data_IF_233694446451
#
_entry.id   IF_233694446451
#
_cell.length_a   1.000
_cell.length_b   1.000
_cell.length_c   1.000
_cell.angle_alpha   90.00
_cell.angle_beta   90.00
_cell.angle_gamma   90.00
#
_symmetry.space_group_name_H-M   'P 1'
#
loop_
_entity.id
_entity.type
_entity.pdbx_description
1 polymer ?
#
# COMPACT_ATOMS: atom_id res chain seq x y z
N UNK A 1 12.08 24.65 11.67
CA UNK A 1 10.96 24.90 10.51
C UNK A 1 11.48 24.32 9.07
N UNK A 2 11.60 23.18 9.16
CA UNK A 2 11.82 22.19 8.38
C UNK A 2 10.97 22.15 7.63
N UNK A 3 10.86 22.29 5.69
CA UNK A 3 9.98 22.12 5.00
C UNK A 3 9.59 20.54 4.75
N UNK A 4 8.37 20.64 4.83
CA UNK A 4 7.19 19.35 4.53
C UNK A 4 7.75 18.77 3.33
N UNK A 5 8.54 17.82 3.66
CA UNK A 5 9.08 16.39 1.74
C UNK A 5 6.87 16.22 1.61
N UNK A 6 6.84 16.46 0.68
CA UNK A 6 5.37 15.97 -0.04
C UNK A 6 5.84 14.29 -0.15
N UNK A 7 5.53 13.03 0.67
CA UNK A 7 5.92 11.94 0.34
C UNK A 7 4.77 11.69 -0.51
N UNK A 8 5.11 11.41 -1.93
CA UNK A 8 4.09 11.02 -2.87
C UNK A 8 3.55 9.78 -2.75
N UNK A 9 2.08 9.59 -1.95
CA UNK A 9 1.23 8.18 -1.78
C UNK A 9 0.72 8.38 -2.91
N UNK A 10 0.99 6.99 -3.67
CA UNK A 10 0.48 6.83 -5.07
C UNK A 10 -0.91 5.53 -4.64
N UNK A 11 -2.07 6.18 -4.46
CA UNK A 11 -3.17 5.35 -4.52
C UNK A 11 -3.38 4.69 -5.78
N UNK A 12 -4.01 3.75 -6.23
CA UNK A 12 -4.48 3.07 -7.26
C UNK A 12 -5.96 3.24 -7.68
N UNK A 13 -6.50 4.03 -8.55
CA UNK A 13 -8.02 4.02 -9.46
C UNK A 13 -7.77 5.13 -10.50
N UNK A 14 -7.31 4.11 -11.48
CA UNK A 14 -7.77 4.32 -12.73
C UNK A 14 -8.31 3.57 -14.04
N UNK A 15 -9.83 3.77 -14.08
CA UNK A 15 -10.17 3.21 -15.21
C UNK A 15 -9.66 3.95 -16.27
N UNK A 16 -9.26 3.33 -17.45
CA UNK A 16 -8.77 3.76 -18.61
C UNK A 16 -9.65 3.39 -19.76
N UNK A 17 -11.04 4.53 -20.30
CA UNK A 17 -11.38 3.84 -21.72
C UNK A 17 -10.56 4.36 -22.57
N UNK A 18 -9.84 3.28 -23.51
CA UNK A 18 -8.99 3.47 -24.37
C UNK A 18 -9.77 4.59 -25.66
N UNK A 19 -9.23 5.12 -25.91
CA UNK A 19 -9.81 6.16 -28.04
C UNK A 19 -8.33 6.39 -28.49
N UNK A 20 -8.56 5.57 -29.71
CA UNK A 20 -7.09 5.42 -30.26
C UNK A 20 -6.98 6.59 -31.27
N UNK A 21 -5.99 7.04 -31.28
CA UNK A 21 -4.98 8.15 -32.43
C UNK A 21 -3.63 7.99 -32.54
N UNK A 22 -3.31 7.78 -34.00
CA UNK A 22 -2.03 7.97 -34.15
C UNK A 22 -1.44 9.30 -34.56
N UNK A 23 -0.25 9.02 -34.60
CA UNK A 23 0.34 10.55 -35.76
C UNK A 23 2.25 10.55 -35.56
N UNK A 24 2.53 9.88 -36.59
CA UNK A 24 4.20 10.01 -36.81
C UNK A 24 4.55 11.17 -36.76
N UNK A 25 6.29 11.07 -36.93
CA UNK A 25 6.81 11.86 -36.82
C UNK A 25 8.72 11.89 -36.14
N UNK A 26 9.36 11.59 -36.82
CA UNK A 26 10.44 11.22 -36.80
C UNK A 26 11.30 12.45 -36.38
N UNK A 27 12.58 12.19 -36.34
CA UNK A 27 14.25 13.25 -36.22
C UNK A 27 15.11 12.66 -35.21
N UNK A 28 16.21 12.08 -35.67
CA UNK A 28 17.41 12.24 -36.08
C UNK A 28 18.29 12.43 -34.77
N UNK A 29 19.00 11.63 -34.12
CA UNK A 29 20.78 11.58 -33.86
C UNK A 29 21.71 12.28 -33.80
N UNK A 30 22.45 12.87 -32.66
CA UNK A 30 23.72 13.24 -32.83
C UNK A 30 24.77 12.71 -31.58
N UNK A 31 25.43 11.89 -32.07
CA UNK A 31 26.77 10.87 -31.08
C UNK A 31 27.75 12.24 -30.43
N UNK A 32 28.32 11.56 -29.71
CA UNK A 32 29.62 12.78 -29.24
C UNK A 32 30.03 11.97 -28.54
N UNK A 33 31.11 11.05 -28.64
CA UNK A 33 32.52 10.28 -27.69
C UNK A 33 33.59 11.52 -27.56
N UNK A 34 33.47 10.85 -26.09
CA UNK A 34 35.05 11.66 -26.09
C UNK A 34 35.68 10.65 -24.52
N UNK A 35 37.14 10.42 -24.86
CA UNK A 35 38.09 9.68 -24.65
C UNK A 35 38.60 8.93 -23.41
N UNK A 36 38.93 7.95 -23.07
CA UNK A 36 39.90 7.50 -22.06
C UNK A 36 41.38 8.02 -21.36
N UNK A 37 41.26 8.20 -20.56
CA UNK A 37 43.31 8.39 -19.96
C UNK A 37 43.18 7.18 -18.64
N UNK A 38 44.06 5.93 -18.81
CA UNK A 38 44.54 5.53 -18.02
C UNK A 38 45.29 6.19 -16.98
N UNK A 39 45.71 6.53 -15.61
CA UNK A 39 46.51 5.98 -14.95
C UNK A 39 46.74 4.83 -14.20
N UNK A 40 48.09 4.41 -14.44
CA UNK A 40 48.76 2.84 -13.70
C UNK A 40 49.47 3.85 -12.54
N UNK A 41 49.47 3.01 -11.02
CA UNK A 41 50.39 3.44 -9.99
C UNK A 41 50.67 1.86 -10.25
N UNK A 42 52.21 1.49 -9.94
CA UNK A 42 52.68 0.17 -9.21
C UNK A 42 52.91 0.57 -7.79
N UNK A 43 52.82 -0.54 -6.85
CA UNK A 43 53.59 -0.03 -5.64
C UNK A 43 53.78 -1.59 -5.11
N UNK A 44 54.99 -1.54 -4.85
CA UNK A 44 55.75 -3.14 -4.28
C UNK A 44 55.18 -3.62 -2.33
N UNK A 45 55.52 -5.28 -2.44
CA UNK A 45 55.31 -6.20 -1.17
C UNK A 45 56.04 -5.56 -0.63
N UNK A 46 55.91 -5.86 0.89
CA UNK A 46 56.51 -5.86 1.85
C UNK A 46 55.58 -7.56 2.90
N UNK A 47 56.41 -8.61 2.55
CA UNK A 47 55.60 -9.77 3.66
C UNK A 47 56.26 -9.04 5.23
N UNK A 48 55.29 -9.51 6.10
CA UNK A 48 55.57 -10.11 7.34
C UNK A 48 54.60 -11.03 7.58
N UNK A 49 54.74 -12.32 7.75
CA UNK A 49 54.17 -13.30 8.06
C UNK A 49 53.80 -13.47 9.71
N UNK A 50 52.49 -13.42 10.45
CA UNK A 50 52.45 -13.61 11.96
C UNK A 50 51.43 -14.84 11.62
N UNK A 51 51.91 -15.69 12.01
CA UNK A 51 50.50 -16.69 12.41
C UNK A 51 50.07 -16.43 13.73
N UNK A 52 48.58 -16.18 13.27
CA UNK A 52 47.80 -16.03 14.52
C UNK A 52 46.49 -16.98 14.38
N UNK A 53 46.43 -17.92 15.19
CA UNK A 53 45.46 -19.05 15.23
C UNK A 53 44.36 -18.28 14.71
N UNK A 54 43.55 -18.72 13.72
CA UNK A 54 42.37 -18.83 13.61
C UNK A 54 41.36 -19.52 14.74
N UNK A 55 40.72 -19.03 15.74
CA UNK A 55 39.87 -19.60 16.11
C UNK A 55 38.74 -18.90 15.23
N UNK A 56 38.18 -19.95 14.65
CA UNK A 56 36.58 -20.10 14.12
C UNK A 56 35.55 -19.26 14.68
N UNK A 57 35.50 -18.27 15.14
CA UNK A 57 34.24 -17.71 15.93
C UNK A 57 33.48 -17.44 14.54
N UNK A 58 32.48 -18.48 14.33
CA UNK A 58 31.34 -18.55 13.34
C UNK A 58 30.30 -17.66 14.67
N UNK A 59 30.49 -16.68 14.06
CA UNK A 59 29.00 -15.76 14.76
C UNK A 59 27.63 -16.32 14.01
N UNK A 60 26.69 -16.80 14.78
CA UNK A 60 25.77 -17.28 13.82
C UNK A 60 24.70 -15.92 13.82
N UNK A 61 25.16 -15.68 12.74
CA UNK A 61 23.56 -14.61 12.76
C UNK A 61 22.31 -14.73 13.11
N UNK A 62 22.36 -14.28 14.32
CA UNK A 62 20.53 -14.55 14.92
C UNK A 62 19.78 -13.91 14.14
N UNK A 63 19.06 -14.88 13.39
CA UNK A 63 17.72 -14.68 12.51
C UNK A 63 17.15 -13.66 12.97
N UNK A 64 17.04 -12.35 12.46
CA UNK A 64 16.15 -11.86 12.57
C UNK A 64 14.72 -11.87 12.67
N UNK A 65 14.34 -11.25 13.91
CA UNK A 65 12.34 -11.47 14.29
C UNK A 65 11.85 -10.81 13.51
N UNK A 66 11.02 -11.99 12.58
CA UNK A 66 9.66 -11.15 12.12
C UNK A 66 8.57 -10.41 12.76
N UNK A 67 8.61 -9.21 12.62
CA UNK A 67 7.46 -7.91 12.59
C UNK A 67 6.15 -8.89 13.10
N UNK A 68 5.95 -9.05 14.40
CA UNK A 68 4.58 -9.29 15.05
C UNK A 68 4.37 -11.21 14.95
N UNK A 69 5.39 -11.33 14.20
CA UNK A 69 5.00 -13.08 14.36
C UNK A 69 4.33 -13.75 15.70
N UNK A 70 4.98 -13.09 16.92
CA UNK A 70 4.50 -13.93 17.94
C UNK A 70 3.49 -12.93 18.60
N UNK A 71 2.22 -12.18 17.64
CA UNK A 71 1.63 -10.97 18.14
C UNK A 71 0.15 -11.25 18.17
N UNK A 72 -1.12 -11.16 18.64
CA UNK A 72 -2.33 -11.44 18.59
C UNK A 72 -2.95 -11.58 17.38
N UNK A 73 -2.12 -10.88 16.52
CA UNK A 73 -2.83 -10.35 15.40
C UNK A 73 -3.62 -11.50 14.42
N UNK A 74 -4.85 -11.32 13.69
CA UNK A 74 -4.68 -12.01 13.42
C UNK A 74 -3.99 -12.32 11.58
N UNK A 75 -3.27 -11.79 11.61
CA UNK A 75 -2.31 -11.95 10.27
C UNK A 75 -1.15 -12.13 10.51
N UNK A 76 -0.30 -12.11 12.05
CA UNK A 76 0.61 -13.05 12.58
C UNK A 76 1.28 -14.09 11.60
N UNK A 77 0.32 -14.72 11.48
CA UNK A 77 1.01 -16.34 10.29
C UNK A 77 1.59 -15.83 8.85
N UNK A 78 0.89 -14.52 8.25
CA UNK A 78 1.39 -14.28 7.02
C UNK A 78 2.81 -13.97 6.87
N UNK A 79 3.04 -15.08 5.77
CA UNK A 79 4.02 -14.34 5.43
C UNK A 79 4.70 -14.04 4.13
N UNK A 80 3.63 -14.26 2.59
CA UNK A 80 3.56 -14.22 1.57
C UNK A 80 2.32 -13.16 0.93
N UNK A 81 2.33 -12.23 1.01
CA UNK A 81 1.14 -11.70 0.26
C UNK A 81 1.54 -10.55 -1.36
N UNK A 82 -0.27 -10.36 -1.63
CA UNK A 82 -0.53 -9.90 -2.90
C UNK A 82 -1.06 -8.88 -2.71
N UNK A 83 -1.06 -7.31 -3.57
CA UNK A 83 -1.78 -6.30 -3.75
C UNK A 83 -2.51 -6.36 -5.26
N UNK A 84 -3.51 -6.61 -5.30
CA UNK A 84 -4.20 -6.64 -6.75
C UNK A 84 -5.02 -5.93 -7.01
N UNK A 85 -5.87 -4.72 -6.97
CA UNK A 85 -6.97 -4.06 -7.53
C UNK A 85 -7.22 -4.14 -8.39
N UNK A 86 -7.17 -3.86 -9.91
CA UNK A 86 -7.23 -4.14 -11.16
C UNK A 86 -7.44 -5.47 -11.48
N UNK A 87 -8.02 -5.35 -12.32
CA UNK A 87 -8.46 -6.72 -13.25
C UNK A 87 -8.88 -8.15 -12.86
N UNK A 88 -9.80 -8.30 -11.50
CA UNK A 88 -10.59 -9.43 -10.74
C UNK A 88 -11.96 -9.41 -11.15
N UNK A 89 -12.51 -9.13 -12.25
CA UNK A 89 -13.74 -8.80 -12.62
C UNK A 89 -14.20 -10.42 -13.86
N UNK A 90 -13.19 -11.23 -13.72
CA UNK A 90 -13.77 -12.44 -14.70
C UNK A 90 -12.72 -13.87 -14.08
N UNK A 91 -13.76 -14.63 -14.51
CA UNK A 91 -13.29 -16.28 -14.25
C UNK A 91 -11.39 -16.23 -14.10
N UNK A 92 -11.02 -16.17 -15.43
CA UNK A 92 -9.71 -16.20 -15.97
C UNK A 92 -8.53 -14.87 -14.95
N UNK A 93 -9.57 -13.71 -14.74
CA UNK A 93 -8.61 -13.08 -13.62
C UNK A 93 -8.30 -13.72 -12.16
N UNK A 94 -9.59 -14.00 -11.61
CA UNK A 94 -9.33 -14.56 -10.26
C UNK A 94 -8.75 -15.76 -10.76
N UNK A 95 -8.87 -16.78 -11.08
CA UNK A 95 -8.12 -17.74 -11.35
C UNK A 95 -6.34 -17.53 -11.63
N UNK A 96 -6.19 -16.80 -12.25
CA UNK A 96 -4.47 -16.19 -12.01
C UNK A 96 -4.38 -15.98 -10.84
N UNK A 97 -5.00 -14.87 -9.95
CA UNK A 97 -4.41 -14.60 -9.21
C UNK A 97 -4.62 -15.70 -7.70
N UNK A 98 -5.72 -16.90 -7.85
CA UNK A 98 -5.95 -18.05 -6.89
C UNK A 98 -4.76 -19.04 -7.27
N UNK A 99 -4.09 -19.24 -8.26
CA UNK A 99 -2.98 -20.14 -9.26
C UNK A 99 -2.01 -19.94 -8.02
N UNK A 100 -2.03 -18.82 -7.41
CA UNK A 100 -0.55 -18.34 -6.39
C UNK A 100 -0.22 -18.26 -5.09
N UNK A 101 0.61 -18.61 -4.63
CA UNK A 101 0.85 -19.67 -3.25
C UNK A 101 0.48 -18.67 -1.95
N UNK A 102 -0.12 -17.18 -2.33
CA UNK A 102 0.29 -16.23 -0.94
C UNK A 102 -0.59 -16.59 -0.17
N UNK A 103 -0.09 -16.38 1.08
CA UNK A 103 -0.70 -16.56 2.46
C UNK A 103 -2.06 -15.16 2.82
N UNK A 104 -1.91 -14.09 1.65
CA UNK A 104 -2.74 -13.26 2.13
C UNK A 104 -3.11 -12.01 0.82
N UNK A 105 -3.91 -11.87 0.21
CA UNK A 105 -4.34 -11.11 -0.97
C UNK A 105 -5.10 -10.07 -0.20
N UNK A 106 -4.80 -8.69 -0.67
CA UNK A 106 -5.85 -7.32 -1.08
C UNK A 106 -6.22 -7.29 -2.09
N UNK A 107 -7.32 -7.18 -1.95
CA UNK A 107 -8.30 -7.23 -3.51
C UNK A 107 -9.57 -6.36 -3.31
N UNK A 108 -10.38 -5.94 -4.44
CA UNK A 108 -10.89 -4.55 -4.64
C UNK A 108 -12.16 -5.45 -4.26
N UNK A 109 -13.32 -4.93 -3.87
CA UNK A 109 -14.69 -5.30 -3.70
C UNK A 109 -15.14 -5.42 -5.08
N UNK A 110 -15.45 -5.70 -6.22
CA UNK A 110 -15.84 -5.47 -7.54
C UNK A 110 -17.35 -4.68 -7.38
N UNK A 111 -18.14 -5.83 -6.73
CA UNK A 111 -20.02 -4.41 -6.69
C UNK A 111 -19.82 -3.40 -5.83
N UNK A 112 -18.72 -2.82 -5.57
CA UNK A 112 -18.80 -1.57 -4.89
C UNK A 112 -18.55 -0.52 -6.21
N UNK A 113 -18.19 -1.46 -7.05
CA UNK A 113 -17.72 -0.10 -8.65
C UNK A 113 -19.03 -0.24 -9.45
N UNK A 114 -19.07 1.24 -10.27
CA UNK A 114 -19.82 1.69 -11.44
C UNK A 114 -19.65 0.79 -12.01
N UNK A 115 -21.13 -0.01 -12.29
CA UNK A 115 -21.53 -1.02 -13.77
C UNK A 115 -20.93 -2.62 -13.43
N UNK A 116 -20.47 -2.70 -12.02
CA UNK A 116 -20.23 -3.73 -11.47
C UNK A 116 -20.83 -4.32 -10.62
N UNK A 117 -22.07 -3.72 -10.40
CA UNK A 117 -22.95 -4.34 -8.99
C UNK A 117 -23.55 -5.46 -8.81
N UNK A 118 -23.43 -5.90 -10.08
CA UNK A 118 -23.79 -7.78 -9.93
C UNK A 118 -22.79 -8.16 -9.72
N UNK A 119 -21.39 -8.15 -9.33
CA UNK A 119 -20.07 -8.52 -9.32
C UNK A 119 -19.98 -9.77 -8.43
N UNK A 120 -20.26 -11.11 -8.54
CA UNK A 120 -20.19 -11.74 -6.97
C UNK A 120 -18.79 -11.81 -6.38
N UNK A 121 -18.71 -11.02 -5.96
CA UNK A 121 -17.49 -10.44 -4.70
C UNK A 121 -17.34 -11.52 -4.03
N UNK A 122 -18.45 -12.10 -2.85
CA UNK A 122 -18.80 -13.23 -1.93
C UNK A 122 -18.48 -14.47 -2.82
N UNK A 123 -18.66 -14.87 -3.86
CA UNK A 123 -18.03 -15.78 -4.84
C UNK A 123 -16.40 -15.88 -4.94
N UNK A 124 -16.26 -14.41 -5.34
CA UNK A 124 -14.83 -14.31 -5.28
C UNK A 124 -13.73 -14.66 -4.08
N UNK A 125 -14.47 -13.64 -3.29
CA UNK A 125 -13.81 -13.85 -1.57
C UNK A 125 -13.72 -15.47 -1.49
N UNK A 126 -14.78 -16.31 -1.40
CA UNK A 126 -14.92 -17.82 -1.23
C UNK A 126 -13.77 -18.69 -1.38
N UNK A 127 -13.66 -18.38 -3.03
CA UNK A 127 -12.62 -19.10 -3.87
C UNK A 127 -10.97 -18.94 -3.69
N UNK A 128 -11.16 -17.30 -3.43
CA UNK A 128 -9.56 -16.74 -2.86
C UNK A 128 -9.21 -17.22 -1.43
N UNK A 129 -10.06 -17.73 -0.68
CA UNK A 129 -9.64 -18.25 0.76
C UNK A 129 -9.24 -19.47 0.96
N UNK A 130 -9.16 -20.29 -0.19
CA UNK A 130 -8.24 -21.54 -0.49
C UNK A 130 -7.01 -21.12 -1.49
N UNK A 131 -6.10 -21.76 -1.28
CA UNK A 131 -4.94 -22.00 -2.10
C UNK A 131 -4.73 -22.88 -2.86
N UNK A 132 -3.83 -23.22 -3.75
CA UNK A 132 -4.47 -24.63 -4.95
C UNK A 132 -3.68 -25.86 -3.93
N UNK A 133 -2.86 -26.21 -3.19
CA UNK A 133 -2.28 -26.93 -2.17
C UNK A 133 -3.18 -27.00 -1.06
N UNK A 134 -4.67 -26.40 -1.22
CA UNK A 134 -5.41 -26.80 0.27
C UNK A 134 -5.35 -26.19 1.40
N UNK A 135 -4.33 -25.05 1.71
CA UNK A 135 -3.69 -24.56 3.07
C UNK A 135 -4.78 -22.62 2.96
N UNK A 136 -4.95 -22.43 3.45
CA UNK A 136 -5.91 -21.04 3.99
C UNK A 136 -5.26 -20.38 3.12
N UNK A 137 -6.39 -19.04 2.93
CA UNK A 137 -5.54 -17.92 2.38
C UNK A 137 -6.21 -16.70 3.08
N UNK A 138 -5.47 -15.73 3.55
CA UNK A 138 -6.48 -14.20 3.74
C UNK A 138 -7.10 -13.19 2.50
N UNK A 139 -7.60 -13.38 2.52
CA UNK A 139 -8.45 -11.94 1.53
C UNK A 139 -9.34 -11.11 2.59
N UNK A 140 -8.43 -9.98 2.17
CA UNK A 140 -8.65 -8.45 2.68
C UNK A 140 -8.63 -8.05 1.35
N UNK A 141 -10.23 -6.85 2.11
CA UNK A 141 -10.59 -5.76 0.85
C UNK A 141 -9.93 -4.27 1.07
N UNK A 142 -9.61 -3.58 -0.18
CA UNK A 142 -9.10 -2.60 -0.41
C UNK A 142 -10.57 -1.61 -0.25
N UNK A 143 -10.05 -0.44 0.76
CA UNK A 143 -10.95 1.03 1.31
C UNK A 143 -10.17 1.76 1.30
N UNK A 144 -10.84 3.08 0.24
CA UNK A 144 -10.25 4.16 0.97
C UNK A 144 -10.86 4.76 1.54
N UNK A 145 -10.64 5.52 3.20
CA UNK A 145 -11.35 5.75 3.75
C UNK A 145 -10.91 7.30 4.11
N UNK A 146 -9.98 8.30 3.11
CA UNK A 146 -9.74 9.11 3.15
C UNK A 146 -10.30 10.38 2.10
N UNK A 147 -10.37 9.16 0.88
CA UNK A 147 -10.69 10.14 -0.10
C UNK A 147 -12.39 9.65 -0.73
N UNK A 148 -12.96 10.17 -1.43
CA UNK A 148 -13.80 9.85 -2.03
C UNK A 148 -13.52 9.82 -3.57
N UNK A 149 -13.56 8.37 -3.81
CA UNK A 149 -13.86 7.69 -5.14
C UNK A 149 -15.04 8.25 -6.34
N UNK A 150 -14.99 8.34 -7.41
CA UNK A 150 -16.06 8.88 -8.02
C UNK A 150 -16.51 8.11 -9.00
N UNK A 151 -16.15 6.58 -8.82
CA UNK A 151 -16.51 5.56 -9.72
C UNK A 151 -17.06 4.44 -8.87
N UNK A 152 -16.87 4.68 -7.78
CA UNK A 152 -17.82 3.97 -6.15
C UNK A 152 -19.59 4.35 -6.46
N UNK A 153 -20.03 3.27 -6.32
CA UNK A 153 -21.46 3.01 -6.37
C UNK A 153 -22.17 4.24 -5.20
N UNK A 154 -21.76 4.56 -3.93
CA UNK A 154 -22.21 5.11 -3.25
C UNK A 154 -21.75 6.87 -3.68
N UNK A 155 -21.14 6.96 -4.70
CA UNK A 155 -20.88 8.38 -5.29
C UNK A 155 -22.24 8.38 -6.42
N UNK A 156 -22.13 7.81 -7.84
CA UNK A 156 -23.11 7.82 -8.44
C UNK A 156 -24.51 7.84 -7.44
N UNK A 157 -25.19 6.78 -6.95
CA UNK A 157 -26.32 6.47 -6.13
C UNK A 157 -26.75 7.57 -5.66
N UNK A 158 -25.67 8.67 -4.80
CA UNK A 158 -25.83 9.67 -4.13
C UNK A 158 -26.01 10.82 -4.70
N UNK A 159 -25.82 10.81 -6.35
CA UNK A 159 -25.28 11.78 -7.30
C UNK A 159 -24.19 13.29 -6.86
N UNK A 160 -23.07 12.77 -6.08
CA UNK A 160 -22.46 13.34 -5.58
C UNK A 160 -21.91 14.12 -6.91
N UNK A 161 -21.18 15.51 -6.24
CA UNK A 161 -20.67 16.34 -7.73
C UNK A 161 -19.20 17.18 -6.67
N UNK A 162 -18.25 16.92 -7.99
CA UNK A 162 -17.15 16.85 -7.73
C UNK A 162 -16.38 18.42 -7.38
N UNK A 163 -15.44 18.41 -6.27
CA UNK A 163 -14.78 20.30 -5.77
C UNK A 163 -14.50 20.68 -7.09
N UNK A 164 -14.50 21.79 -6.69
CA UNK A 164 -13.63 23.10 -7.72
C UNK A 164 -12.46 23.60 -7.05
N UNK A 165 -11.59 24.49 -7.83
CA UNK A 165 -10.61 25.00 -7.01
C UNK A 165 -10.96 26.17 -5.77
N UNK A 166 -11.75 26.54 -6.31
CA UNK A 166 -12.54 27.20 -4.84
C UNK A 166 -14.02 27.09 -4.01
N UNK A 167 -14.38 25.98 -4.23
CA UNK A 167 -15.55 25.38 -3.63
C UNK A 167 -15.10 24.28 -3.40
N UNK A 168 -15.68 23.64 -2.13
CA UNK A 168 -16.28 22.16 -1.86
C UNK A 168 -16.95 21.30 -2.66
N UNK A 169 -17.01 20.36 -3.54
CA UNK A 169 -17.74 19.24 -3.76
C UNK A 169 -19.26 19.34 -3.20
N UNK A 170 -20.27 18.14 -3.78
CA UNK A 170 -21.62 17.87 -2.74
C UNK A 170 -21.50 16.64 -2.56
N UNK A 171 -21.95 16.09 -0.99
CA UNK A 171 -21.67 17.15 -0.54
C UNK A 171 -20.32 17.96 -0.21
N UNK A 172 -20.16 18.94 1.03
CA UNK A 172 -19.24 20.00 0.94
C UNK A 172 -18.11 19.28 1.59
N UNK A 173 -18.25 18.38 2.85
CA UNK A 173 -17.34 16.80 3.31
C UNK A 173 -16.38 16.43 2.26
N UNK A 174 -16.39 16.70 0.81
CA UNK A 174 -15.44 16.71 -0.70
C UNK A 174 -14.85 17.65 -0.37
N UNK A 175 -13.42 17.53 -0.61
CA UNK A 175 -12.96 19.13 0.02
C UNK A 175 -12.20 19.56 -1.02
N UNK A 176 -11.45 18.80 -2.09
CA UNK A 176 -10.65 19.08 -2.87
C UNK A 176 -10.39 17.66 -3.84
N UNK A 177 -9.87 18.38 -5.33
CA UNK A 177 -9.25 17.37 -6.36
C UNK A 177 -7.78 16.64 -5.01
N UNK A 178 -7.14 15.19 -5.71
CA UNK A 178 -6.63 14.50 -5.34
C UNK A 178 -4.91 15.53 -5.58
N UNK A 179 -4.19 15.38 -4.28
CA UNK A 179 -3.22 16.63 -4.36
C UNK A 179 -2.12 15.26 -5.83
N UNK A 180 -2.03 14.39 -5.61
CA UNK A 180 -0.78 13.56 -6.10
C UNK A 180 -1.37 13.24 -7.67
N UNK A 181 -2.55 13.80 -8.37
CA UNK A 181 -3.02 13.89 -9.51
C UNK A 181 -4.11 12.55 -10.03
N UNK A 182 -4.68 11.92 -9.38
CA UNK A 182 -5.84 11.09 -9.12
C UNK A 182 -6.83 11.24 -9.62
N UNK A 183 -7.66 11.04 -10.77
CA UNK A 183 -8.54 12.03 -11.23
C UNK A 183 -10.06 11.92 -10.46
N UNK A 184 -10.11 10.64 -10.13
CA UNK A 184 -11.45 10.14 -9.67
C UNK A 184 -11.33 10.09 -8.16
N UNK A 185 -10.53 10.75 -7.39
CA UNK A 185 -10.25 10.97 -6.08
C UNK A 185 -10.15 11.83 -5.30
N UNK A 186 -10.85 12.33 -4.01
CA UNK A 186 -11.29 13.46 -3.57
C UNK A 186 -11.16 13.18 -2.08
N UNK A 187 -9.72 13.99 -1.82
CA UNK A 187 -9.49 14.21 -0.23
C UNK A 187 -11.24 15.00 0.86
N UNK A 188 -11.57 13.90 1.90
CA UNK A 188 -12.99 14.40 2.38
C UNK A 188 -12.22 14.85 3.87
N UNK A 189 -13.26 15.10 4.73
CA UNK A 189 -13.52 15.60 5.99
C UNK A 189 -13.68 14.37 6.66
N UNK A 190 -12.97 13.06 7.01
CA UNK A 190 -13.52 11.84 7.40
C UNK A 190 -13.75 11.86 8.62
N UNK A 191 -13.66 12.59 9.29
CA UNK A 191 -14.75 13.37 10.81
C UNK A 191 -16.23 13.12 10.48
N UNK A 192 -16.75 13.62 9.02
CA UNK A 192 -17.96 14.07 8.87
C UNK A 192 -18.70 12.84 8.72
N UNK A 193 -19.99 13.06 10.00
CA UNK A 193 -20.91 11.67 9.84
C UNK A 193 -21.20 11.39 8.78
N UNK A 194 -21.73 12.32 7.77
CA UNK A 194 -22.12 11.74 6.86
C UNK A 194 -21.66 10.54 5.87
N UNK A 195 -19.92 11.31 5.90
CA UNK A 195 -19.26 10.67 5.54
C UNK A 195 -18.60 8.88 6.24
N UNK A 196 -18.77 8.98 7.36
CA UNK A 196 -18.55 7.88 8.57
C UNK A 196 -19.85 7.04 7.82
N UNK A 197 -20.98 7.18 8.18
CA UNK A 197 -22.40 6.49 8.06
C UNK A 197 -22.16 5.66 6.55
N UNK A 198 -21.27 6.11 5.53
CA UNK A 198 -21.38 4.79 4.43
C UNK A 198 -20.37 3.68 4.83
N UNK A 199 -19.68 3.80 6.08
CA UNK A 199 -18.76 2.53 6.17
C UNK A 199 -19.47 2.13 7.98
N UNK A 200 -19.89 2.83 8.39
CA UNK A 200 -20.28 2.17 9.89
C UNK A 200 -21.67 1.82 9.63
N UNK A 201 -21.97 1.13 10.85
CA UNK A 201 -23.42 0.74 11.20
C UNK A 201 -23.64 -0.72 10.71
N UNK A 202 -24.75 -1.17 11.08
CA UNK A 202 -25.02 -2.51 10.74
C UNK A 202 -25.34 -2.53 9.06
N UNK A 203 -25.50 -1.63 8.68
CA UNK A 203 -25.68 -1.38 7.02
C UNK A 203 -24.76 -1.02 6.01
N UNK A 204 -23.66 -0.59 7.15
CA UNK A 204 -22.54 0.16 6.47
C UNK A 204 -21.62 -0.74 5.71
N UNK A 205 -20.70 -0.30 4.49
CA UNK A 205 -19.83 -0.88 4.02
C UNK A 205 -18.74 -2.18 4.54
N UNK A 206 -18.04 -1.92 5.50
CA UNK A 206 -17.19 -2.72 6.47
C UNK A 206 -18.01 -3.87 6.99
N UNK A 207 -19.34 -4.13 7.36
CA UNK A 207 -19.94 -5.00 8.16
C UNK A 207 -20.89 -6.08 6.98
N UNK A 208 -20.89 -5.07 5.80
CA UNK A 208 -21.46 -5.77 3.90
C UNK A 208 -19.91 -6.71 4.05
N UNK A 209 -18.57 -6.27 3.63
CA UNK A 209 -17.19 -6.82 3.41
C UNK A 209 -17.25 -7.97 4.11
N UNK A 210 -17.50 -7.70 5.87
CA UNK A 210 -17.32 -9.25 6.13
C UNK A 210 -18.51 -10.21 6.36
N UNK A 211 -19.32 -9.38 6.04
CA UNK A 211 -20.81 -10.96 5.75
C UNK A 211 -19.98 -11.33 4.08
N UNK A 212 -19.70 -10.72 3.13
CA UNK A 212 -19.44 -11.51 2.16
C UNK A 212 -17.59 -12.17 2.33
N UNK A 213 -17.34 -12.17 3.11
CA UNK A 213 -16.74 -13.29 3.35
C UNK A 213 -14.69 -12.31 3.78
N UNK A 214 -14.58 -11.42 3.70
CA UNK A 214 -13.52 -10.99 3.91
C UNK A 214 -13.17 -11.02 5.13
N UNK A 215 -11.38 -11.60 5.50
CA UNK A 215 -10.68 -11.25 6.35
C UNK A 215 -10.53 -9.90 7.56
N UNK A 216 -10.88 -9.07 6.29
CA UNK A 216 -10.52 -7.96 6.99
C UNK A 216 -10.65 -6.47 6.07
N UNK A 217 -9.82 -5.31 6.43
CA UNK A 217 -9.67 -4.06 5.70
C UNK A 217 -8.25 -3.76 5.57
N UNK A 218 -7.88 -2.93 4.29
CA UNK A 218 -6.60 -2.57 3.82
C UNK A 218 -6.97 -0.82 3.47
N UNK A 219 -6.64 -0.17 4.50
CA UNK A 219 -7.29 1.08 4.70
C UNK A 219 -6.12 2.21 3.81
N UNK A 220 -6.44 2.78 2.65
CA UNK A 220 -6.06 3.67 2.12
C UNK A 220 -6.41 5.11 2.23
N UNK A 221 -5.18 5.81 2.23
CA UNK A 221 -4.90 7.32 2.17
C UNK A 221 -5.42 7.96 4.08
N UNK A 222 -4.81 6.97 4.23
CA UNK A 222 -4.82 7.39 6.45
C UNK A 222 -4.08 8.86 6.79
N UNK A 223 -3.01 9.27 5.22
CA UNK A 223 -2.18 10.15 5.19
C UNK A 223 -3.20 11.26 5.16
N UNK A 224 -4.36 11.22 4.88
CA UNK A 224 -5.23 12.79 4.63
C UNK A 224 -4.90 13.20 6.27
N UNK A 225 -4.64 13.46 6.73
CA UNK A 225 -4.66 13.97 8.52
C UNK A 225 -3.49 14.98 7.96
N UNK A 226 -2.33 14.87 7.58
CA UNK A 226 -1.38 15.74 6.81
C UNK A 226 -1.72 17.05 5.80
N UNK A 227 -2.78 16.28 4.67
CA UNK A 227 -3.11 17.09 3.69
C UNK A 227 -3.54 18.56 4.36
N UNK A 228 -2.74 19.63 3.14
CA UNK A 228 -3.23 20.66 3.79
C UNK A 228 -4.66 21.51 3.87
N UNK A 229 -5.69 20.90 2.56
CA UNK A 229 -6.70 21.37 2.92
C UNK A 229 -7.73 20.78 3.78
N UNK A 230 -7.17 19.42 3.72
CA UNK A 230 -8.02 18.54 5.49
C UNK A 230 -7.30 19.44 6.46
N UNK A 231 -6.33 19.18 6.35
CA UNK A 231 -6.00 20.24 8.14
C UNK A 231 -6.64 21.35 8.41
N UNK A 232 -6.63 22.61 7.22
CA UNK A 232 -7.84 23.63 6.99
C UNK A 232 -9.19 23.37 7.49
N UNK A 233 -9.56 22.63 6.82
CA UNK A 233 -11.00 21.78 6.84
C UNK A 233 -11.33 21.91 9.05
N UNK A 234 -10.03 20.84 8.86
CA UNK A 234 -10.31 20.45 10.29
C UNK A 234 -10.12 21.64 11.23
N UNK A 235 -8.92 22.14 11.18
CA UNK A 235 -9.21 23.50 12.06
C UNK A 235 -10.63 24.59 11.91
N UNK A 236 -11.02 24.41 10.84
CA UNK A 236 -12.47 25.37 10.84
C UNK A 236 -13.23 24.68 11.80
N UNK A 237 -13.72 23.34 11.58
CA UNK A 237 -14.12 22.26 12.54
C UNK A 237 -13.85 22.13 14.05
N UNK A 238 -13.13 22.71 14.40
CA UNK A 238 -12.21 22.29 15.74
C UNK A 238 -11.60 20.83 15.86
N UNK A 239 -11.34 20.10 14.65
CA UNK A 239 -11.53 19.04 14.95
C UNK A 239 -9.45 18.99 14.74
N UNK A 240 -9.16 18.06 15.74
CA UNK A 240 -7.45 17.21 15.60
C UNK A 240 -7.51 16.57 14.34
N UNK A 241 -7.26 16.39 13.08
CA UNK A 241 -6.91 15.53 12.06
C UNK A 241 -6.37 14.00 12.46
N UNK A 242 -5.38 14.03 13.05
CA UNK A 242 -4.19 12.84 13.41
C UNK A 242 -5.58 11.82 14.32
N UNK A 243 -6.09 12.66 15.56
CA UNK A 243 -6.69 12.13 15.96
C UNK A 243 -8.02 11.65 15.67
N UNK A 244 -8.39 11.91 14.77
CA UNK A 244 -10.40 11.58 13.95
C UNK A 244 -9.69 10.88 12.99
N UNK A 245 -8.84 10.82 12.36
CA UNK A 245 -8.20 9.28 11.90
C UNK A 245 -8.22 8.08 12.85
N UNK A 246 -7.82 8.06 13.89
CA UNK A 246 -7.13 6.99 14.95
C UNK A 246 -8.74 6.67 15.39
N UNK A 247 -9.50 7.96 15.23
CA UNK A 247 -10.74 7.51 16.27
C UNK A 247 -11.98 6.67 15.32
N UNK A 248 -11.35 7.05 13.81
CA UNK A 248 -12.81 6.36 12.43
C UNK A 248 -11.96 5.19 12.22
N UNK A 249 -10.54 4.63 12.13
CA UNK A 249 -9.43 2.92 12.19
C UNK A 249 -10.75 2.68 13.50
N UNK A 250 -10.49 2.90 14.50
CA UNK A 250 -11.50 2.57 15.40
C UNK A 250 -13.09 1.71 15.35
N UNK A 251 -13.44 2.50 14.92
CA UNK A 251 -14.91 2.65 14.26
C UNK A 251 -15.44 1.59 13.44
N UNK A 252 -14.08 1.47 12.38
CA UNK A 252 -14.22 0.61 11.36
C UNK A 252 -13.94 -0.86 11.81
N UNK A 253 -12.33 -0.93 13.05
CA UNK A 253 -12.48 -1.96 13.08
C UNK A 253 -13.56 -3.03 14.19
N UNK A 254 -14.33 -2.12 14.94
CA UNK A 254 -15.52 -2.43 15.89
C UNK A 254 -16.45 -2.44 15.02
N UNK A 255 -16.48 -2.22 13.51
CA UNK A 255 -18.21 -2.28 12.88
C UNK A 255 -17.56 -3.87 12.43
N UNK A 256 -16.46 -4.19 11.87
CA UNK A 256 -15.72 -5.58 11.15
C UNK A 256 -15.71 -6.52 12.12
N UNK A 257 -15.60 -6.03 13.52
CA UNK A 257 -15.51 -7.18 14.62
C UNK A 257 -17.36 -7.45 14.59
N UNK A 258 -17.23 -6.56 14.89
CA UNK A 258 -18.75 -7.06 15.52
C UNK A 258 -19.92 -8.03 14.55
N UNK A 259 -19.36 -8.70 12.99
CA UNK A 259 -19.70 -9.65 12.24
C UNK A 259 -18.49 -10.49 12.27
N UNK A 260 -17.09 -10.18 12.24
CA UNK A 260 -16.07 -11.48 12.36
C UNK A 260 -15.33 -10.96 13.33
N UNK A 261 -15.06 -11.57 14.72
CA UNK A 261 -14.39 -11.52 15.35
C UNK A 261 -12.90 -11.56 15.54
N UNK A 262 -12.49 -12.05 14.38
CA UNK A 262 -11.53 -11.85 13.97
C UNK A 262 -10.78 -10.51 12.64
N UNK A 263 -11.90 -10.22 12.13
CA UNK A 263 -11.39 -9.24 11.46
C UNK A 263 -10.71 -8.20 11.19
N UNK A 264 -9.72 -8.16 10.54
CA UNK A 264 -8.25 -7.32 10.56
C UNK A 264 -8.42 -6.21 9.97
N UNK A 265 -7.49 -5.12 10.84
CA UNK A 265 -7.17 -3.96 10.05
C UNK A 265 -5.74 -3.48 9.72
N UNK A 266 -5.66 -3.31 8.39
CA UNK A 266 -4.07 -3.21 7.86
C UNK A 266 -4.72 -1.34 7.73
N UNK A 267 -3.26 -0.50 8.08
CA UNK A 267 -2.90 0.45 7.52
C UNK A 267 -2.51 0.69 6.59
N UNK A 268 -2.75 1.32 5.67
CA UNK A 268 -1.88 1.66 4.58
C UNK A 268 -1.00 3.16 4.55
N UNK A 269 0.52 2.69 4.43
CA UNK A 269 1.27 4.29 4.46
C UNK A 269 0.70 4.85 5.96
N UNK A 270 1.32 6.49 6.08
CA UNK A 270 1.32 7.26 7.14
C UNK A 270 1.64 6.71 8.66
N UNK A 271 3.41 6.05 8.06
CA UNK A 271 3.91 5.06 9.46
C UNK A 271 4.23 6.18 10.32
N UNK A 272 4.03 7.63 10.40
CA UNK A 272 4.35 8.67 11.65
C UNK A 272 2.93 8.81 12.17
N UNK A 273 1.96 8.50 11.72
CA UNK A 273 0.77 7.99 12.66
C UNK A 273 1.32 8.17 13.86
N UNK A 274 1.66 7.26 14.30
CA UNK A 274 1.97 6.49 15.63
C UNK A 274 2.49 8.06 16.38
N UNK A 275 3.76 8.57 16.16
CA UNK A 275 4.20 10.10 16.53
C UNK A 275 3.10 10.95 16.44
N UNK A 276 2.08 10.86 15.86
CA UNK A 276 1.08 12.14 15.70
C UNK A 276 0.00 11.62 17.00
N UNK A 277 -0.34 10.77 17.18
CA UNK A 277 -1.08 10.56 18.51
C UNK A 277 -0.68 9.80 19.26
N UNK A 278 0.68 9.11 19.66
CA UNK A 278 1.18 8.11 20.30
C UNK A 278 0.38 6.46 20.45
N UNK A 279 1.59 5.51 20.63
CA UNK A 279 1.76 4.21 19.88
C UNK A 279 0.34 3.64 20.93
N UNK A 280 0.12 3.95 21.88
CA UNK A 280 -0.84 3.55 23.16
C UNK A 280 -2.25 3.37 22.43
N UNK A 281 -2.70 5.05 21.76
CA UNK A 281 -4.03 5.10 20.87
C UNK A 281 -3.90 4.77 19.71
N UNK A 282 -2.77 4.29 18.61
CA UNK A 282 -2.53 3.75 17.58
C UNK A 282 -2.96 2.29 17.19
N UNK A 283 -1.99 1.55 18.12
CA UNK A 283 -1.59 -0.02 18.10
C UNK A 283 -2.88 -0.67 18.70
N UNK A 284 -3.63 -0.51 19.32
CA UNK A 284 -4.64 -1.09 19.55
C UNK A 284 -5.55 -1.42 18.47
N UNK A 285 -5.67 -0.23 16.97
CA UNK A 285 -7.00 -0.13 16.49
C UNK A 285 -6.18 -0.80 15.12
N UNK A 286 -5.23 -1.81 15.31
CA UNK A 286 -4.46 -2.34 14.02
C UNK A 286 -4.24 -3.42 14.01
N UNK A 287 -4.19 -4.05 13.32
CA UNK A 287 -3.63 -5.81 13.14
C UNK A 287 -2.45 -5.91 12.47
N UNK A 288 -2.24 -4.60 11.30
CA UNK A 288 -1.27 -5.02 10.87
C UNK A 288 -0.89 -3.30 10.30
N UNK A 289 0.41 -3.00 9.73
CA UNK A 289 0.91 -1.90 8.73
C UNK A 289 1.26 -2.18 7.77
N UNK A 290 1.25 -1.55 6.37
CA UNK A 290 1.78 -1.66 4.90
C UNK A 290 2.29 -0.44 4.43
N UNK A 291 3.19 -0.24 3.81
CA UNK A 291 4.03 0.37 3.40
C UNK A 291 4.70 0.15 1.93
N UNK A 292 4.00 1.45 1.11
CA UNK A 292 4.44 1.62 -0.42
C UNK A 292 5.64 2.12 -0.48
N UNK A 293 6.35 2.21 -1.72
CA UNK A 293 7.29 2.56 -2.05
C UNK A 293 8.96 3.18 -0.90
N UNK A 294 8.91 2.01 0.14
CA UNK A 294 10.02 2.21 0.83
C UNK A 294 11.57 2.59 0.26
N UNK A 295 12.08 1.44 -1.01
CA UNK A 295 12.82 1.63 -1.65
C UNK A 295 12.99 2.08 -3.03
N UNK A 296 11.52 1.79 -3.95
CA UNK A 296 11.06 1.93 -5.25
C UNK A 296 9.77 2.08 -5.69
N UNK A 297 9.39 3.77 -6.38
CA UNK A 297 8.08 3.53 -6.38
C UNK A 297 8.26 3.25 -7.91
N UNK A 298 7.23 4.25 -8.53
CA UNK A 298 6.87 4.16 -10.10
C UNK A 298 5.70 5.47 -10.28
N UNK A 299 5.28 5.97 -11.51
CA UNK A 299 4.48 6.77 -12.32
C UNK A 299 3.31 5.93 -12.00
N UNK A 300 2.56 6.94 -11.53
CA UNK A 300 0.85 6.54 -11.03
C UNK A 300 0.16 6.03 -12.66
N UNK A 301 0.33 6.71 -13.40
CA UNK A 301 -0.37 6.04 -14.21
C UNK A 301 -0.18 4.83 -15.47
N UNK A 302 1.01 4.40 -15.14
CA UNK A 302 1.55 3.78 -16.09
C UNK A 302 1.15 1.84 -15.82
N UNK A 303 0.58 1.60 -17.21
CA UNK A 303 0.55 0.43 -17.17
C UNK A 303 1.47 -0.76 -17.11
N UNK A 304 0.73 -1.88 -16.63
CA UNK A 304 1.62 -3.02 -15.99
C UNK A 304 3.13 -3.58 -16.83
N UNK A 305 3.32 -3.17 -18.33
CA UNK A 305 3.96 -2.93 -19.21
C UNK A 305 4.95 -2.04 -19.16
N UNK A 306 4.39 -1.11 -18.42
CA UNK A 306 5.35 0.29 -18.74
C UNK A 306 6.66 0.41 -18.10
N UNK A 307 7.48 1.23 -18.60
CA UNK A 307 8.61 0.68 -17.58
C UNK A 307 8.42 2.02 -16.52
N UNK A 308 7.49 2.92 -16.70
CA UNK A 308 7.65 4.31 -15.77
C UNK A 308 7.41 4.16 -14.29
N UNK A 309 6.62 2.53 -14.51
CA UNK A 309 5.56 1.86 -12.94
C UNK A 309 6.27 1.69 -12.82
N UNK A 310 7.88 1.15 -12.78
CA UNK A 310 8.53 1.27 -11.75
C UNK A 310 9.93 1.07 -11.72
N UNK A 311 10.47 0.63 -10.40
CA UNK A 311 12.10 1.34 -9.97
C UNK A 311 12.91 2.93 -10.55
N UNK A 312 11.55 3.34 -9.51
CA UNK A 312 11.93 4.93 -9.57
C UNK A 312 12.65 5.11 -7.98
N UNK A 313 13.94 5.06 -7.74
CA UNK A 313 14.70 5.12 -6.25
C UNK A 313 14.17 6.06 -5.33
N UNK A 314 13.65 5.99 -4.26
CA UNK A 314 13.03 6.27 -3.16
C UNK A 314 13.96 7.18 -2.79
N UNK A 315 14.00 8.17 -2.19
CA UNK A 315 15.68 9.17 -1.67
C UNK A 315 15.98 8.13 -0.65
N UNK A 316 17.14 8.12 -0.49
CA UNK A 316 17.79 7.32 0.84
C UNK A 316 17.35 8.33 2.46
N UNK A 317 17.19 9.27 2.66
CA UNK A 317 17.13 9.51 3.41
C UNK A 317 15.12 9.51 4.04
N UNK A 318 14.57 9.19 2.71
CA UNK A 318 13.07 9.09 3.03
C UNK A 318 12.88 7.58 3.08
N UNK A 319 13.90 6.57 2.50
CA UNK A 319 13.75 5.29 3.36
C UNK A 319 14.06 4.88 4.46
N UNK A 320 15.31 6.10 5.00
CA UNK A 320 15.77 5.31 6.51
C UNK A 320 14.59 5.98 7.39
N UNK A 321 14.09 7.38 6.79
CA UNK A 321 12.97 7.62 7.58
C UNK A 321 11.98 6.96 8.13
N UNK A 322 10.75 6.41 6.94
CA UNK A 322 10.15 5.17 6.68
C UNK A 322 10.18 4.20 6.97
N UNK A 323 11.89 3.34 7.52
CA UNK A 323 12.22 2.46 7.87
C UNK A 323 12.43 2.43 9.27
N UNK A 324 12.60 3.93 9.85
CA UNK A 324 12.64 4.44 11.61
C UNK A 324 11.29 3.65 11.98
N UNK A 325 10.35 4.69 11.04
CA UNK A 325 8.92 4.58 11.13
C UNK A 325 8.46 3.06 11.96
N UNK A 326 8.53 2.28 10.36
CA UNK A 326 8.03 0.84 10.59
C UNK A 326 7.97 0.64 11.76
N UNK A 327 9.57 0.17 12.05
CA UNK A 327 10.27 -0.20 13.24
C UNK A 327 9.80 0.07 14.40
N UNK A 328 9.09 1.12 14.89
CA UNK A 328 8.14 1.23 15.82
C UNK A 328 7.16 0.68 15.68
N UNK A 329 5.96 0.52 14.70
CA UNK A 329 5.25 -0.24 14.39
C UNK A 329 5.55 -2.16 14.79
N UNK A 330 6.73 -2.48 14.35
CA UNK A 330 7.34 -3.46 14.72
C UNK A 330 7.59 -3.70 16.20
N UNK A 331 8.10 -2.90 17.11
CA UNK A 331 8.43 -3.20 18.15
C UNK A 331 6.80 -2.78 19.20
N UNK A 332 6.07 -2.34 18.14
CA UNK A 332 4.56 -2.49 18.99
C UNK A 332 3.87 -4.18 18.26
N UNK A 333 4.40 -4.99 18.36
CA UNK A 333 4.18 -6.08 17.89
C UNK A 333 3.30 -6.11 16.55
N UNK A 334 3.36 -5.47 15.85
CA UNK A 334 2.61 -5.57 14.42
C UNK A 334 3.22 -6.59 13.32
N UNK A 335 2.48 -6.83 12.76
CA UNK A 335 2.69 -7.18 11.17
C UNK A 335 3.24 -6.07 10.43
N UNK A 336 4.59 -6.06 9.60
CA UNK A 336 4.84 -5.14 9.06
C UNK A 336 5.17 -5.32 7.24
N UNK A 337 4.28 -4.77 6.35
CA UNK A 337 4.16 -5.50 5.16
C UNK A 337 4.91 -4.36 4.29
N UNK A 338 5.52 -4.46 3.41
CA UNK A 338 5.80 -3.80 2.60
C UNK A 338 5.88 -3.62 1.10
N UNK A 339 5.20 -3.02 0.50
CA UNK A 339 5.29 -2.89 -1.08
C UNK A 339 6.12 -2.09 -2.02
N UNK A 340 6.69 -2.47 -2.85
CA UNK A 340 7.76 -1.88 -3.84
C UNK A 340 7.53 -2.15 -5.25
N UNK A 341 7.78 -1.13 -6.07
CA UNK A 341 7.70 -1.13 -7.58
C UNK A 341 8.96 -1.51 -8.21
N UNK A 342 8.99 -2.53 -8.66
CA UNK A 342 10.40 -2.76 -9.04
C UNK A 342 10.73 -4.03 -9.98
N UNK A 343 11.53 -3.68 -11.46
CA UNK A 343 11.27 -4.75 -12.18
C UNK A 343 12.79 -4.50 -12.73
N UNK A 344 13.41 -4.49 -12.64
CA UNK A 344 15.07 -4.41 -12.92
C UNK A 344 15.87 -4.87 -11.94
N UNK A 345 16.80 -6.34 -12.63
CA UNK A 345 17.53 -6.85 -11.80
C UNK A 345 18.41 -5.49 -11.72
N UNK A 346 19.15 -5.58 -10.26
CA UNK A 346 19.36 -6.47 -9.09
C UNK A 346 17.58 -5.65 -8.21
N UNK A 347 16.82 -5.10 -8.33
CA UNK A 347 16.13 -4.26 -7.66
C UNK A 347 15.37 -4.74 -7.09
N UNK A 348 14.80 -6.14 -7.63
CA UNK A 348 13.26 -7.09 -7.00
C UNK A 348 14.14 -7.54 -5.64
N UNK A 349 15.32 -8.24 -6.00
CA UNK A 349 16.05 -8.86 -5.04
C UNK A 349 16.84 -8.08 -3.68
N UNK A 350 16.71 -6.69 -4.06
CA UNK A 350 17.54 -5.76 -2.92
C UNK A 350 16.15 -5.39 -2.48
N UNK A 351 15.08 -5.34 -2.79
CA UNK A 351 13.64 -5.29 -2.12
C UNK A 351 13.38 -6.71 -1.12
N UNK A 352 13.71 -7.38 -1.58
CA UNK A 352 13.18 -8.92 -1.00
C UNK A 352 14.04 -9.05 0.19
N UNK A 353 15.53 -8.34 0.44
CA UNK A 353 16.61 -9.58 0.88
C UNK A 353 16.28 -7.89 1.91
N UNK A 354 16.47 -6.54 1.68
CA UNK A 354 16.77 -5.87 2.73
C UNK A 354 15.86 -5.73 3.62
N UNK A 355 13.92 -5.53 3.27
CA UNK A 355 13.40 -5.82 3.83
C UNK A 355 12.83 -7.21 4.98
N UNK A 356 13.21 -7.92 4.85
CA UNK A 356 13.75 -9.66 5.03
C UNK A 356 14.55 -9.14 5.89
N UNK A 357 15.51 -8.62 5.90
CA UNK A 357 16.15 -8.32 6.96
C UNK A 357 15.72 -7.29 7.93
N UNK A 358 14.90 -6.81 7.92
CA UNK A 358 14.27 -5.62 9.01
C UNK A 358 13.31 -6.54 9.61
N UNK A 359 13.02 -7.51 9.42
CA UNK A 359 11.78 -8.20 10.00
C UNK A 359 10.71 -8.16 9.31
N UNK A 360 10.65 -7.36 7.96
CA UNK A 360 9.14 -7.16 7.15
C UNK A 360 8.81 -7.92 6.23
N UNK A 361 8.14 -8.10 5.81
CA UNK A 361 6.62 -8.80 4.99
C UNK A 361 6.82 -8.08 3.16
N UNK A 362 7.97 -8.35 2.56
CA UNK A 362 8.21 -7.49 1.07
C UNK A 362 7.12 -8.07 0.03
N UNK A 363 6.70 -7.45 -0.83
CA UNK A 363 5.25 -7.54 -1.91
C UNK A 363 6.66 -6.85 -2.71
N UNK A 364 6.85 -7.58 -4.26
CA UNK A 364 7.61 -6.66 -4.93
C UNK A 364 6.50 -6.78 -6.37
N UNK A 365 5.87 -5.53 -6.92
CA UNK A 365 4.85 -5.71 -8.25
C UNK A 365 4.92 -4.45 -8.96
N UNK A 366 4.18 -3.45 -9.47
CA UNK A 366 4.05 -2.79 -10.69
C UNK A 366 2.91 -2.08 -9.99
N UNK A 367 3.24 -0.52 -10.40
CA UNK A 367 1.91 0.53 -9.73
C UNK A 367 0.45 0.35 -10.35
N UNK A 368 0.31 -0.24 -11.30
CA UNK A 368 -1.05 -0.75 -11.86
C UNK A 368 -1.76 -1.78 -11.18
N UNK A 369 -1.27 -2.53 -10.25
CA UNK A 369 -1.87 -3.64 -9.50
C UNK A 369 -2.79 -4.08 -10.18
N UNK A 370 -2.51 -4.88 -11.65
CA UNK A 370 -3.53 -5.11 -12.80
C UNK A 370 -3.57 -6.62 -12.87
N UNK A 371 -2.18 -7.33 -12.25
CA UNK A 371 -2.16 -8.60 -12.60
C UNK A 371 -1.11 -9.09 -11.01
N UNK A 372 -1.13 -10.54 -10.94
CA UNK A 372 -0.35 -11.16 -9.51
C UNK A 372 1.20 -11.08 -9.87
N UNK A 373 1.90 -10.45 -9.47
CA UNK A 373 3.53 -10.56 -9.63
C UNK A 373 3.98 -12.03 -9.44
N UNK A 374 5.01 -11.83 -10.70
CA UNK A 374 5.99 -12.89 -10.60
C UNK A 374 7.34 -12.75 -10.61
N UNK A 375 7.19 -11.56 -10.18
CA UNK A 375 9.07 -11.12 -9.97
C UNK A 375 9.55 -11.98 -8.94
N UNK A 376 10.78 -12.32 -9.86
CA UNK A 376 11.64 -13.07 -8.50
C UNK A 376 12.51 -11.68 -7.38
N UNK A 377 12.84 -12.87 -6.33
CA UNK A 377 12.43 -14.08 -5.24
C UNK A 377 11.53 -13.59 -4.84
N UNK A 378 10.16 -13.74 -5.17
CA UNK A 378 9.11 -13.65 -4.74
C UNK A 378 8.18 -14.79 -3.40
N UNK A 379 8.79 -16.38 -4.30
CA UNK A 379 8.77 -17.51 -3.34
C UNK A 379 9.80 -17.51 -2.82
N UNK A 380 9.60 -18.13 -1.50
CA UNK A 380 11.03 -18.59 -1.30
C UNK A 380 10.76 -19.86 0.30
#
# INVERSE_FOLDING_TARGET
>A
MRLSHTTLALACSALMLCACGGGDGGGSSQSIQSDAAAATSTSSTSSTSSTSSNANVAASAAAVAVCGANSTSPLAGVRTWMYQLQDLLTDAQINALDAQPYDMVVVEAGNTVKNQETFNTAGMVTRLHTKADGSPRKVIAYIDIGQAESFRTYWIDNQWKTPTATKPGVPDFILTADPDGWADDYPVAYWDQRWQDLWLGTNGAVAQLAREGFDGVYLDWVEGYTNAKVVAAAKKAGVNPAKAMVDFIAKIRAAGRAINPQFAVIQQNAPELIDAVGAAKLLPNLDAISQEDTWFGGDAGASWGDASGTDQATESADTQWTIEQLQKHCAGGLPVFTIDYALTSPNPRTVYTTSRSLGFRPLVSRVSLSKPTTTPPWNY
#
